data_IF_645716270383
#
_entry.id   IF_645716270383
#
_cell.length_a   1.000
_cell.length_b   1.000
_cell.length_c   1.000
_cell.angle_alpha   90.00
_cell.angle_beta   90.00
_cell.angle_gamma   90.00
#
_symmetry.space_group_name_H-M   'P 1'
#
loop_
_entity.id
_entity.type
_entity.pdbx_description
1 polymer ?
#
# COMPACT_ATOMS: atom_id res chain seq x y z
N UNK A 1 20.21 -11.35 3.47
CA UNK A 1 20.50 -10.61 2.39
C UNK A 1 19.64 -9.46 2.32
N UNK A 2 20.74 -8.20 2.01
CA UNK A 2 20.27 -7.48 2.36
C UNK A 2 19.58 -6.74 0.58
N UNK A 3 18.42 -7.12 0.44
CA UNK A 3 17.61 -6.89 -0.73
C UNK A 3 17.11 -4.86 -0.48
N UNK A 4 17.91 -4.69 -1.14
CA UNK A 4 17.42 -3.23 -1.73
C UNK A 4 16.31 -2.64 -2.60
N UNK A 5 15.04 -1.37 -2.13
CA UNK A 5 14.38 -1.52 -3.04
C UNK A 5 14.13 -0.22 -2.88
N UNK A 6 13.00 0.55 -3.93
CA UNK A 6 12.95 1.58 -4.22
C UNK A 6 10.83 1.84 -3.76
N UNK A 7 10.68 2.84 -3.25
CA UNK A 7 9.60 3.58 -3.08
C UNK A 7 9.19 4.65 -3.54
N UNK A 8 8.17 4.42 -4.67
CA UNK A 8 7.37 5.92 -5.02
C UNK A 8 6.26 5.70 -5.12
N UNK A 9 5.75 7.09 -4.69
CA UNK A 9 4.22 7.81 -4.34
C UNK A 9 3.61 7.81 -6.05
N UNK A 10 2.40 7.42 -5.73
CA UNK A 10 1.53 6.54 -7.07
C UNK A 10 0.43 7.51 -6.91
N UNK A 11 -0.28 7.75 -7.93
CA UNK A 11 -1.98 7.95 -8.30
C UNK A 11 -2.25 7.44 -9.30
N UNK A 12 -3.74 6.76 -9.34
CA UNK A 12 -4.33 6.33 -10.14
C UNK A 12 -5.97 6.17 -10.07
N UNK A 13 -6.67 6.35 -11.14
CA UNK A 13 -8.26 6.44 -11.40
C UNK A 13 -8.91 4.95 -10.84
N UNK A 14 -9.60 5.62 -10.24
CA UNK A 14 -11.11 4.51 -10.06
C UNK A 14 -11.84 5.04 -11.20
N UNK A 15 -12.93 3.51 -11.29
CA UNK A 15 -14.27 3.62 -12.57
C UNK A 15 -14.63 4.58 -12.66
N UNK A 16 -14.65 5.59 -11.23
CA UNK A 16 -15.93 6.76 -11.31
C UNK A 16 -14.85 7.83 -11.31
N UNK A 17 -13.42 7.82 -11.79
CA UNK A 17 -12.93 8.91 -11.74
C UNK A 17 -11.81 9.70 -10.74
N UNK A 18 -12.34 8.70 -9.33
CA UNK A 18 -11.67 8.81 -7.97
C UNK A 18 -10.41 8.43 -8.17
N UNK A 19 -9.43 9.38 -7.57
CA UNK A 19 -7.77 9.11 -7.72
C UNK A 19 -7.24 8.41 -6.30
N UNK A 20 -7.37 7.29 -6.41
CA UNK A 20 -6.50 6.66 -5.09
C UNK A 20 -4.98 6.94 -5.27
N UNK A 21 -4.87 6.83 -3.91
CA UNK A 21 -3.22 7.02 -3.51
C UNK A 21 -2.43 6.30 -2.80
N UNK A 22 -0.93 6.22 -3.05
CA UNK A 22 -0.16 5.17 -2.30
C UNK A 22 1.09 4.76 -2.92
N UNK A 23 1.51 3.83 -2.25
CA UNK A 23 3.17 3.87 -2.61
C UNK A 23 3.74 2.11 -3.73
N UNK A 24 4.06 2.48 -4.74
CA UNK A 24 4.67 1.23 -5.58
C UNK A 24 5.91 1.14 -4.71
N UNK A 25 6.36 -0.32 -4.10
CA UNK A 25 7.88 -0.74 -3.90
C UNK A 25 8.14 -1.63 -5.07
N UNK A 26 9.19 -1.51 -5.46
CA UNK A 26 10.16 -2.07 -6.32
C UNK A 26 11.21 -2.76 -6.27
N UNK A 27 11.54 -3.76 -6.04
CA UNK A 27 13.06 -4.51 -5.91
C UNK A 27 13.88 -3.74 -6.89
N UNK A 28 15.31 -3.63 -6.42
CA UNK A 28 16.58 -2.94 -7.02
C UNK A 28 17.20 -4.12 -7.71
N UNK A 29 17.22 -3.57 -8.95
CA UNK A 29 17.05 -4.34 -10.26
C UNK A 29 18.60 -4.90 -10.50
N UNK A 30 19.09 -6.27 -10.44
CA UNK A 30 20.36 -6.60 -10.34
C UNK A 30 20.58 -7.19 -12.01
N UNK A 31 19.34 -7.72 -12.35
CA UNK A 31 19.75 -8.78 -13.73
C UNK A 31 18.93 -7.94 -14.76
N UNK A 32 18.99 -7.38 -16.02
CA UNK A 32 18.03 -6.99 -16.98
C UNK A 32 17.06 -8.21 -17.95
N UNK A 33 17.86 -9.43 -17.75
CA UNK A 33 17.24 -10.11 -18.79
C UNK A 33 16.35 -11.16 -18.64
N UNK A 34 15.73 -10.93 -17.38
CA UNK A 34 13.81 -11.44 -17.20
C UNK A 34 13.69 -11.00 -16.23
N UNK A 35 12.75 -10.54 -16.23
CA UNK A 35 12.12 -9.96 -14.55
C UNK A 35 10.26 -9.27 -15.02
N UNK A 36 9.71 -10.35 -15.35
CA UNK A 36 8.30 -10.56 -14.52
C UNK A 36 8.49 -10.95 -13.13
N UNK A 37 8.69 -9.91 -12.42
CA UNK A 37 8.33 -9.90 -10.89
C UNK A 37 6.98 -10.00 -10.19
N UNK A 38 6.55 -11.12 -9.99
CA UNK A 38 5.02 -11.46 -9.20
C UNK A 38 4.49 -9.79 -8.26
N UNK A 39 3.25 -9.51 -8.75
CA UNK A 39 2.69 -8.30 -8.08
C UNK A 39 1.90 -8.42 -6.88
N UNK A 40 1.73 -8.02 -6.03
CA UNK A 40 0.80 -7.80 -5.00
C UNK A 40 0.46 -6.61 -4.74
N UNK A 41 -1.09 -6.39 -4.78
CA UNK A 41 -1.58 -5.73 -4.70
C UNK A 41 -2.07 -5.79 -2.77
N UNK A 42 -1.59 -4.36 -1.92
CA UNK A 42 -1.73 -4.71 -0.77
C UNK A 42 -3.19 -3.59 -0.60
N UNK A 43 -4.44 -2.83 0.35
CA UNK A 43 -5.05 -2.48 0.97
C UNK A 43 -4.98 -2.35 2.34
N UNK A 44 -5.16 -1.44 3.54
CA UNK A 44 -5.70 -1.81 4.68
C UNK A 44 -6.94 -2.16 4.72
N UNK A 45 -7.33 -2.45 5.56
CA UNK A 45 -8.69 -3.02 6.25
C UNK A 45 -9.77 -2.08 6.41
N UNK A 46 -10.96 -1.93 5.80
CA UNK A 46 -12.12 -0.83 6.84
C UNK A 46 -11.98 0.46 7.59
N UNK A 47 -11.52 1.61 7.38
CA UNK A 47 -11.05 2.41 8.68
C UNK A 47 -9.72 2.55 8.65
N UNK A 48 -8.58 1.94 8.28
CA UNK A 48 -7.39 1.96 8.06
C UNK A 48 -6.64 2.86 6.57
N UNK A 49 -5.78 3.36 7.14
CA UNK A 49 -4.27 3.90 6.24
C UNK A 49 -3.52 3.43 5.89
N UNK A 50 -2.74 3.13 4.95
CA UNK A 50 -1.66 2.60 4.63
C UNK A 50 -1.00 2.93 5.53
N UNK A 51 -0.37 4.04 6.37
CA UNK A 51 0.95 4.08 7.34
C UNK A 51 0.55 3.78 8.62
N UNK A 52 -0.72 2.77 8.63
CA UNK A 52 -1.17 1.64 10.17
C UNK A 52 0.02 0.37 9.35
N UNK A 53 1.14 0.69 9.78
CA UNK A 53 2.12 -0.75 9.68
C UNK A 53 2.42 -1.59 8.62
N UNK A 54 1.25 -0.95 7.39
CA UNK A 54 1.17 -1.98 6.24
C UNK A 54 2.63 -1.39 5.22
N UNK A 55 3.65 -0.61 5.64
CA UNK A 55 4.21 -0.20 4.68
C UNK A 55 5.38 -0.95 5.59
N UNK A 56 5.64 -1.17 6.32
CA UNK A 56 6.52 -2.70 6.69
C UNK A 56 6.36 -3.76 6.46
N UNK A 57 4.91 -4.11 5.77
CA UNK A 57 4.75 -5.44 5.31
C UNK A 57 5.06 -5.24 3.65
N UNK A 58 5.01 -4.57 3.24
CA UNK A 58 5.22 -3.87 2.04
C UNK A 58 6.56 -3.59 1.73
N UNK A 59 7.88 -3.37 2.30
CA UNK A 59 9.26 -3.43 2.45
C UNK A 59 9.00 -4.69 2.52
N UNK A 60 9.14 -5.63 3.72
CA UNK A 60 9.42 -6.95 3.86
C UNK A 60 9.42 -8.34 2.73
N UNK A 61 8.03 -7.58 1.91
CA UNK A 61 7.19 -8.93 0.93
C UNK A 61 8.14 -8.41 -0.28
N UNK A 62 8.65 -7.56 -0.52
CA UNK A 62 9.52 -6.76 -1.95
C UNK A 62 10.66 -6.99 -2.05
N UNK A 63 11.89 -7.36 -0.13
CA UNK A 63 13.01 -8.36 -0.24
C UNK A 63 12.71 -9.63 -0.75
N UNK A 64 11.37 -10.47 -1.04
CA UNK A 64 11.76 -11.80 -1.99
C UNK A 64 11.31 -11.16 -3.16
N UNK A 65 11.13 -10.85 -3.85
CA UNK A 65 11.39 -10.18 -5.51
C UNK A 65 10.05 -9.93 -5.92
N UNK A 66 8.95 -9.09 -4.86
CA UNK A 66 7.40 -9.26 -5.52
C UNK A 66 7.19 -7.47 -5.29
N UNK A 67 6.71 -6.83 -6.41
CA UNK A 67 6.44 -5.31 -7.05
C UNK A 67 5.48 -5.37 -5.62
N UNK A 68 5.08 -4.44 -4.85
CA UNK A 68 3.94 -4.63 -3.82
C UNK A 68 2.97 -3.13 -4.33
N UNK A 69 2.26 -3.12 -4.83
CA UNK A 69 1.32 -1.73 -4.47
C UNK A 69 0.64 -1.73 -3.25
N UNK A 70 0.61 -0.39 -2.36
CA UNK A 70 -0.02 -0.60 -1.57
C UNK A 70 -0.58 1.00 -1.33
N UNK A 71 -1.98 0.76 -0.94
CA UNK A 71 -2.63 2.13 -1.35
C UNK A 71 -3.98 2.18 -0.58
N UNK A 72 -4.38 3.69 -0.36
CA UNK A 72 -5.23 3.87 0.24
C UNK A 72 -7.13 3.75 0.03
N UNK A 73 -8.02 2.98 0.30
CA UNK A 73 -9.17 3.40 0.34
C UNK A 73 -9.58 4.22 -0.33
N UNK A 74 -10.51 4.81 -1.23
CA UNK A 74 -11.86 6.03 -1.32
C UNK A 74 -12.24 6.42 -0.50
N UNK A 75 -12.05 7.55 0.09
CA UNK A 75 -12.31 8.38 1.43
C UNK A 75 -11.49 7.96 2.25
N UNK A 76 -10.33 7.44 2.31
CA UNK A 76 -9.02 7.55 3.39
C UNK A 76 -7.98 8.27 2.94
N UNK A 77 -7.50 8.38 3.90
CA UNK A 77 -5.70 8.60 3.97
C UNK A 77 -5.29 9.55 2.59
N UNK A 78 -4.86 9.55 1.50
CA UNK A 78 -4.53 10.50 0.89
C UNK A 78 -5.12 10.14 -0.35
N UNK A 79 -5.89 9.21 -0.47
CA UNK A 79 -6.98 9.20 -1.77
C UNK A 79 -8.08 10.44 -1.30
N UNK A 80 -8.49 10.52 -2.72
CA UNK A 80 -9.52 11.26 -3.15
C UNK A 80 -10.66 11.04 -2.24
N UNK A 81 -11.45 12.25 -1.83
CA UNK A 81 -12.42 12.29 -1.05
C UNK A 81 -13.80 12.38 -2.18
N UNK A 82 -14.82 11.53 -2.39
CA UNK A 82 -15.83 11.77 -2.62
C UNK A 82 -17.18 12.56 -1.74
N UNK A 83 -17.65 13.06 -1.87
CA UNK A 83 -18.41 14.13 -0.93
C UNK A 83 -19.57 13.54 -1.23
N UNK A 84 -19.87 12.92 -2.16
CA UNK A 84 -21.82 12.20 -2.70
C UNK A 84 -21.62 11.32 -2.01
N UNK A 85 -20.70 10.30 -1.50
CA UNK A 85 -20.46 9.18 -0.86
C UNK A 85 -19.41 8.87 0.95
N UNK A 86 -19.75 9.58 1.47
CA UNK A 86 -19.32 9.61 2.67
C UNK A 86 -19.75 9.01 3.89
N UNK A 87 -18.90 8.01 4.22
CA UNK A 87 -19.81 7.31 5.53
C UNK A 87 -18.51 7.79 7.05
N UNK A 88 -19.32 7.52 8.07
CA UNK A 88 -19.06 7.93 9.18
C UNK A 88 -18.32 6.78 10.06
N UNK A 89 -17.25 6.50 10.25
CA UNK A 89 -16.97 5.46 11.11
C UNK A 89 -16.05 5.69 12.16
N UNK A 90 -16.01 4.62 13.28
CA UNK A 90 -14.74 4.98 13.95
C UNK A 90 -13.97 3.28 14.01
N UNK A 91 -12.11 3.64 13.66
CA UNK A 91 -11.35 2.69 14.19
C UNK A 91 -11.01 2.42 15.51
N UNK A 92 -11.27 1.70 16.34
CA UNK A 92 -10.82 1.55 17.66
C UNK A 92 -9.20 0.98 17.69
N UNK A 93 -8.11 2.02 17.77
CA UNK A 93 -6.80 1.31 17.36
C UNK A 93 -6.04 0.85 19.33
N UNK A 94 -7.24 0.13 20.02
CA UNK A 94 -6.88 -0.05 21.56
C UNK A 94 -6.09 -1.14 21.52
N UNK A 95 -4.59 -0.80 20.84
CA UNK A 95 -3.60 -2.66 20.60
C UNK A 95 -3.51 -3.30 21.22
N UNK A 96 -3.62 -4.49 21.00
CA UNK A 96 -3.03 -5.51 21.77
C UNK A 96 -1.64 -6.15 21.25
N UNK A 97 -0.72 -5.30 21.88
CA UNK A 97 0.68 -5.38 21.60
C UNK A 97 1.03 -7.25 22.08
N UNK A 98 1.03 -8.02 21.59
CA UNK A 98 1.68 -9.39 21.95
C UNK A 98 2.79 -9.47 21.93
N UNK A 99 3.78 -8.89 22.69
CA UNK A 99 5.27 -9.24 22.59
C UNK A 99 5.31 -10.69 22.39
N UNK A 100 5.58 -11.53 22.23
CA UNK A 100 6.24 -12.73 22.18
C UNK A 100 7.49 -13.22 22.80
#
# INVERSE_FOLDING_TARGET
MNVSFKHHDIEFPTQNDVLLRGWLYEPIREVENQNLYPRIVMSPYYGGVKELFLDLYAEYITKFNFVVLLYDNQNFGDSEVDPERIGIWGASCSGGHVLV
#
